data_IF_755221865858
#
_entry.id   IF_755221865858
#
_cell.length_a   1.000
_cell.length_b   1.000
_cell.length_c   1.000
_cell.angle_alpha   90.00
_cell.angle_beta   90.00
_cell.angle_gamma   90.00
#
_symmetry.space_group_name_H-M   'P 1'
#
loop_
_entity.id
_entity.type
_entity.pdbx_description
1 polymer ?
#
# COMPACT_ATOMS: atom_id res chain seq x y z
N UNK A 1 -15.75 18.05 -15.29
CA UNK A 1 -15.70 17.02 -14.42
C UNK A 1 -17.05 17.44 -13.01
N UNK A 2 -18.08 17.16 -13.26
CA UNK A 2 -18.85 17.54 -12.18
C UNK A 2 -18.71 16.35 -11.39
N UNK A 3 -18.30 16.33 -9.90
CA UNK A 3 -18.68 15.20 -8.78
C UNK A 3 -18.87 15.64 -7.86
N UNK A 4 -20.20 14.51 -7.75
CA UNK A 4 -20.93 14.76 -5.94
C UNK A 4 -20.36 14.30 -5.10
N UNK A 5 -20.10 15.17 -4.08
CA UNK A 5 -19.29 14.78 -3.17
C UNK A 5 -20.55 14.52 -1.91
N UNK A 6 -20.74 13.82 -0.68
CA UNK A 6 -21.32 13.62 0.57
C UNK A 6 -21.37 15.01 1.14
N UNK A 7 -22.20 15.56 1.85
CA UNK A 7 -21.76 16.98 3.04
C UNK A 7 -20.68 16.62 3.66
N UNK A 8 -20.36 15.99 4.42
CA UNK A 8 -19.12 15.46 4.96
C UNK A 8 -18.13 15.82 4.35
N UNK A 9 -17.88 15.51 2.98
CA UNK A 9 -16.32 14.80 2.44
C UNK A 9 -16.18 16.59 1.84
N UNK A 10 -17.48 17.30 1.42
CA UNK A 10 -17.29 18.77 0.90
C UNK A 10 -16.95 19.43 2.17
N UNK A 11 -17.76 19.79 3.49
CA UNK A 11 -16.86 19.83 4.06
C UNK A 11 -15.24 19.84 4.66
N UNK A 12 -14.98 18.73 4.74
CA UNK A 12 -13.40 18.44 4.93
C UNK A 12 -12.68 19.09 3.69
N UNK A 13 -12.94 18.85 2.40
CA UNK A 13 -12.45 19.64 1.37
C UNK A 13 -12.27 20.80 1.45
N UNK A 14 -13.27 21.49 1.50
CA UNK A 14 -13.29 23.02 2.05
C UNK A 14 -12.71 23.22 3.18
N UNK A 15 -12.18 22.57 4.16
CA UNK A 15 -11.44 22.58 5.39
C UNK A 15 -9.86 22.70 4.75
N UNK A 16 -9.52 21.79 4.24
CA UNK A 16 -8.56 21.51 3.59
C UNK A 16 -7.79 22.68 2.87
N UNK A 17 -8.74 23.31 1.83
CA UNK A 17 -8.36 24.50 0.93
C UNK A 17 -8.22 25.04 2.21
N UNK A 18 -9.35 26.08 2.71
CA UNK A 18 -8.87 26.93 4.03
C UNK A 18 -7.99 26.96 4.39
N UNK A 19 -7.17 25.87 5.25
CA UNK A 19 -5.98 26.18 5.67
C UNK A 19 -4.99 26.34 4.98
N UNK A 20 -4.94 26.65 3.39
CA UNK A 20 -4.07 27.16 2.66
C UNK A 20 -3.07 25.96 2.30
N UNK A 21 -3.06 24.95 2.39
CA UNK A 21 -2.57 23.79 1.98
C UNK A 21 -2.27 23.45 0.64
N UNK A 22 -4.18 23.82 0.47
CA UNK A 22 -4.60 23.45 -1.39
C UNK A 22 -4.62 25.25 -1.98
N UNK A 23 -4.52 24.83 -2.89
CA UNK A 23 -5.41 26.56 -3.97
C UNK A 23 -7.16 26.15 -3.95
N UNK A 24 -7.40 24.44 -4.60
CA UNK A 24 -8.76 24.56 -4.70
C UNK A 24 -8.97 23.10 -4.66
N UNK A 25 -10.40 22.44 -4.62
CA UNK A 25 -11.22 21.37 -4.51
C UNK A 25 -10.36 20.10 -5.05
N UNK A 26 -10.30 20.32 -6.39
CA UNK A 26 -9.35 19.35 -7.68
C UNK A 26 -8.08 19.25 -6.82
N UNK A 27 -7.35 20.24 -6.61
CA UNK A 27 -6.13 19.44 -5.95
C UNK A 27 -6.34 18.37 -4.86
N UNK A 28 -7.11 18.72 -3.76
CA UNK A 28 -7.49 17.82 -2.80
C UNK A 28 -7.73 16.51 -3.29
N UNK A 29 -8.37 16.35 -4.23
CA UNK A 29 -9.06 15.15 -4.75
C UNK A 29 -8.00 14.90 -5.70
N UNK A 30 -7.12 15.21 -6.39
CA UNK A 30 -6.47 14.32 -7.42
C UNK A 30 -5.76 14.02 -6.00
N UNK A 31 -5.02 14.59 -5.35
CA UNK A 31 -4.33 13.79 -4.22
C UNK A 31 -4.29 12.43 -3.62
N UNK A 32 -6.09 12.96 -2.95
CA UNK A 32 -6.76 11.87 -2.41
C UNK A 32 -6.76 10.50 -3.30
N UNK A 33 -6.93 10.63 -4.74
CA UNK A 33 -7.07 9.58 -5.20
C UNK A 33 -5.49 9.23 -5.72
N UNK A 34 -4.31 10.40 -6.16
CA UNK A 34 -3.12 9.31 -6.42
C UNK A 34 -3.00 8.43 -5.17
N UNK A 35 -3.34 8.64 -4.41
CA UNK A 35 -2.86 7.94 -2.55
C UNK A 35 -3.94 6.51 -2.81
N UNK A 36 -5.02 6.80 -3.27
CA UNK A 36 -5.57 5.63 -3.56
C UNK A 36 -5.47 4.97 -4.39
N UNK A 37 -4.48 5.20 -5.58
CA UNK A 37 -4.41 4.23 -6.88
C UNK A 37 -2.91 3.72 -6.26
N UNK A 38 -2.58 4.74 -5.34
CA UNK A 38 -1.07 3.88 -5.12
C UNK A 38 -1.01 2.99 -4.26
N UNK A 39 -1.95 2.69 -3.11
CA UNK A 39 -2.32 1.73 -2.34
C UNK A 39 -2.54 0.30 -3.01
N UNK A 40 -3.63 0.74 -3.76
CA UNK A 40 -4.31 -0.28 -4.95
C UNK A 40 -3.14 -0.91 -5.36
N UNK A 41 -2.30 -0.59 -6.16
CA UNK A 41 -1.04 -0.93 -6.96
C UNK A 41 0.17 -1.56 -6.05
N UNK A 42 -0.19 -1.06 -4.72
CA UNK A 42 0.68 -1.55 -3.23
C UNK A 42 -0.16 -3.27 -3.28
N UNK A 43 -1.31 -2.86 -2.96
CA UNK A 43 -2.32 -4.35 -2.29
C UNK A 43 -2.10 -5.40 -3.78
N UNK A 44 -2.25 -5.24 -4.93
CA UNK A 44 -1.76 -5.80 -6.11
C UNK A 44 -0.74 -6.50 -6.25
N UNK A 45 0.22 -5.64 -5.93
CA UNK A 45 1.81 -6.47 -5.67
C UNK A 45 1.86 -7.76 -4.80
N UNK A 46 1.41 -7.06 -3.47
CA UNK A 46 1.74 -8.00 -1.93
C UNK A 46 0.73 -9.11 -2.56
N UNK A 47 -0.85 -9.20 -3.00
CA UNK A 47 -1.19 -10.44 -3.50
C UNK A 47 -0.69 -11.76 -4.44
N UNK A 48 0.15 -10.46 -5.61
CA UNK A 48 0.98 -11.38 -6.13
C UNK A 48 2.32 -12.12 -5.75
N UNK A 49 2.48 -11.42 -4.65
CA UNK A 49 3.99 -12.04 -4.09
C UNK A 49 3.43 -13.23 -3.22
N UNK A 50 2.37 -13.00 -2.40
CA UNK A 50 2.30 -13.99 -1.71
C UNK A 50 1.47 -15.18 -1.92
N UNK A 51 0.75 -15.00 -3.62
CA UNK A 51 0.55 -15.89 -4.19
C UNK A 51 1.37 -16.64 -5.10
N UNK A 52 2.90 -15.81 -5.52
CA UNK A 52 3.85 -16.88 -5.60
C UNK A 52 4.51 -17.79 -4.48
N UNK A 53 4.61 -17.20 -3.05
CA UNK A 53 5.15 -17.57 -1.90
C UNK A 53 4.50 -18.53 -1.95
N UNK A 54 3.34 -18.75 -1.90
CA UNK A 54 2.57 -20.25 -1.62
C UNK A 54 2.58 -21.01 -2.48
N UNK A 55 2.69 -21.06 -3.48
CA UNK A 55 3.04 -21.51 -4.73
C UNK A 55 4.02 -22.26 -4.35
N UNK A 56 5.58 -21.97 -3.83
CA UNK A 56 6.79 -22.05 -3.60
C UNK A 56 6.62 -23.20 -2.79
N UNK A 57 5.84 -22.63 -1.41
CA UNK A 57 5.72 -23.81 -0.44
C UNK A 57 4.97 -24.95 -0.93
N UNK A 58 4.35 -24.31 -1.24
CA UNK A 58 3.07 -26.14 -2.29
C UNK A 58 4.15 -26.82 -2.58
N UNK A 59 5.12 -26.06 -3.53
CA UNK A 59 6.12 -26.97 -4.56
C UNK A 59 7.29 -27.40 -3.58
N UNK A 60 7.37 -26.95 -2.31
CA UNK A 60 8.74 -27.19 -1.50
C UNK A 60 9.66 -26.65 -1.71
N UNK A 61 9.70 -25.25 -2.54
CA UNK A 61 10.62 -24.74 -2.52
C UNK A 61 10.93 -24.03 -1.48
N UNK A 62 10.48 -24.44 -0.27
CA UNK A 62 10.83 -23.23 1.14
C UNK A 62 12.12 -23.66 1.99
N UNK A 63 12.64 -22.95 2.46
CA UNK A 63 13.77 -23.47 3.13
C UNK A 63 13.29 -23.63 4.70
N UNK A 64 13.02 -24.39 5.74
CA UNK A 64 12.58 -24.47 7.24
C UNK A 64 13.16 -23.37 8.16
N UNK A 65 13.18 -22.78 8.41
CA UNK A 65 14.10 -21.90 10.07
C UNK A 65 13.42 -22.26 10.91
N UNK A 66 14.28 -22.72 11.97
CA UNK A 66 13.53 -22.95 13.18
C UNK A 66 13.78 -22.00 14.28
N UNK A 67 14.88 -20.90 14.49
CA UNK A 67 15.12 -19.88 15.06
C UNK A 67 15.60 -18.62 13.96
N UNK A 68 15.93 -17.15 15.04
CA UNK A 68 16.41 -16.33 14.06
C UNK A 68 17.69 -16.08 13.89
N UNK A 69 17.84 -17.44 15.10
CA UNK A 69 19.48 -17.20 14.81
C UNK A 69 20.66 -17.82 13.26
N UNK A 70 19.21 -19.01 13.35
CA UNK A 70 19.32 -19.88 11.84
C UNK A 70 19.18 -19.25 10.67
N UNK A 71 18.17 -18.25 10.80
CA UNK A 71 17.41 -17.39 9.81
C UNK A 71 18.81 -16.33 9.41
N UNK A 72 19.26 -15.65 10.60
CA UNK A 72 20.65 -14.96 10.61
C UNK A 72 21.87 -15.52 9.52
N UNK A 73 21.93 -17.14 10.10
CA UNK A 73 23.04 -17.77 9.14
C UNK A 73 22.92 -17.96 8.55
N UNK A 74 21.60 -17.81 7.80
CA UNK A 74 20.95 -18.99 6.25
C UNK A 74 21.36 -17.79 5.58
N UNK A 75 20.69 -16.79 5.70
CA UNK A 75 21.12 -15.25 5.02
C UNK A 75 22.18 -14.58 4.93
N UNK A 76 23.14 -14.63 5.67
CA UNK A 76 24.39 -13.91 6.01
C UNK A 76 25.47 -14.85 5.40
N UNK A 77 25.16 -16.15 5.01
CA UNK A 77 26.06 -16.92 4.49
C UNK A 77 27.06 -17.93 5.56
N UNK A 78 27.12 -17.20 6.61
CA UNK A 78 27.93 -17.80 7.73
C UNK A 78 27.02 -19.63 7.92
N UNK A 79 28.07 -20.65 7.12
CA UNK A 79 27.64 -21.66 7.88
C UNK A 79 28.19 -22.27 9.20
#
# INVERSE_FOLDING_TARGET
MNISLTPELEKWVHAKVKSGLYNNASEVIREALRDSLRRESENDWLQTQAAIGYAQLEAGEGIPVKSKKDFVALVRGTK
#
